data_IF_315639377676
#
_entry.id   IF_315639377676
#
_cell.length_a   1.000
_cell.length_b   1.000
_cell.length_c   1.000
_cell.angle_alpha   90.00
_cell.angle_beta   90.00
_cell.angle_gamma   90.00
#
_symmetry.space_group_name_H-M   'P 1'
#
loop_
_entity.id
_entity.type
_entity.pdbx_description
1 polymer ?
#
# COMPACT_ATOMS: atom_id res chain seq x y z
N UNK A 1 10.70 6.64 -17.76
CA UNK A 1 10.07 5.67 -17.32
C UNK A 1 8.36 4.93 -17.26
N UNK A 2 8.20 3.87 -18.03
CA UNK A 2 6.54 4.01 -18.17
C UNK A 2 5.75 3.22 -17.00
N UNK A 3 5.26 4.22 -16.50
CA UNK A 3 4.56 3.32 -15.44
C UNK A 3 3.35 2.20 -15.92
N UNK A 4 3.50 0.79 -15.61
CA UNK A 4 2.61 0.34 -15.79
C UNK A 4 1.34 0.81 -15.03
N UNK A 5 0.31 0.97 -15.20
CA UNK A 5 -1.25 1.25 -14.44
C UNK A 5 -1.15 -0.07 -14.41
N UNK A 6 -1.03 -0.01 -12.78
CA UNK A 6 -1.83 -1.57 -11.90
C UNK A 6 -3.03 -1.06 -11.92
N UNK A 7 -3.80 -1.44 -13.00
CA UNK A 7 -5.60 -1.38 -12.64
C UNK A 7 -5.78 -1.62 -11.15
N UNK A 8 -6.00 -1.14 -10.64
CA UNK A 8 -6.52 -1.26 -9.27
C UNK A 8 -7.77 -1.89 -9.45
N UNK A 9 -8.06 -2.61 -9.58
CA UNK A 9 -9.18 -4.04 -9.67
C UNK A 9 -10.66 -3.46 -8.63
N UNK A 10 -11.43 -2.79 -9.04
CA UNK A 10 -12.66 -3.41 -8.53
C UNK A 10 -12.97 -4.15 -9.46
N UNK A 11 -13.28 -5.64 -9.42
CA UNK A 11 -14.05 -6.88 -9.77
C UNK A 11 -14.31 -6.72 -10.82
N UNK A 12 -14.45 -5.88 -11.80
CA UNK A 12 -15.71 -5.50 -12.92
C UNK A 12 -15.26 -5.07 -14.05
N UNK A 13 -15.78 -5.96 -15.16
CA UNK A 13 -16.37 -5.29 -16.47
C UNK A 13 -16.66 -6.27 -17.21
N UNK A 14 -17.14 -6.52 -18.26
CA UNK A 14 -18.51 -6.38 -19.26
C UNK A 14 -19.33 -7.58 -19.65
N UNK A 15 -20.60 -6.86 -20.49
CA UNK A 15 -21.13 -7.18 -21.81
C UNK A 15 -22.19 -6.77 -21.92
N UNK A 16 -22.74 -6.14 -23.14
CA UNK A 16 -23.73 -6.17 -23.89
C UNK A 16 -25.45 -5.26 -23.95
N UNK A 17 -25.43 -5.01 -24.62
CA UNK A 17 -26.95 -4.13 -25.58
C UNK A 17 -27.53 -5.36 -25.46
N UNK A 18 -28.64 -5.35 -24.64
CA UNK A 18 -29.97 -5.76 -25.39
C UNK A 18 -30.96 -5.09 -24.37
N UNK A 19 -31.54 -4.06 -25.03
CA UNK A 19 -32.81 -3.75 -24.48
C UNK A 19 -32.93 -3.59 -22.54
N UNK A 20 -32.88 -2.89 -21.90
CA UNK A 20 -33.01 -2.42 -20.60
C UNK A 20 -34.47 -1.87 -20.50
N UNK A 21 -35.07 -3.23 -19.98
CA UNK A 21 -36.23 -3.60 -19.47
C UNK A 21 -35.41 -3.83 -18.12
N UNK A 22 -35.32 -2.67 -17.25
CA UNK A 22 -34.56 -2.78 -15.95
C UNK A 22 -35.23 -3.56 -14.98
N UNK A 23 -35.71 -4.36 -14.91
CA UNK A 23 -36.29 -5.40 -13.68
C UNK A 23 -35.77 -5.23 -12.21
N UNK A 24 -36.00 -3.79 -11.93
CA UNK A 24 -35.95 -3.78 -10.73
C UNK A 24 -35.75 -4.75 -9.38
N UNK A 25 -36.44 -5.68 -9.79
CA UNK A 25 -36.75 -7.06 -9.09
C UNK A 25 -35.23 -7.61 -9.08
N UNK A 26 -35.06 -7.55 -10.31
CA UNK A 26 -33.84 -8.55 -10.60
C UNK A 26 -32.39 -8.04 -10.02
N UNK A 27 -32.05 -6.84 -10.10
CA UNK A 27 -31.26 -6.04 -9.89
C UNK A 27 -31.25 -5.67 -8.50
N UNK A 28 -32.17 -6.16 -7.77
CA UNK A 28 -32.01 -5.85 -6.14
C UNK A 28 -31.89 -7.67 -5.97
N UNK A 29 -32.34 -8.30 -6.36
CA UNK A 29 -32.13 -10.07 -6.16
C UNK A 29 -29.66 -10.02 -6.75
N UNK A 30 -30.10 -9.02 -7.77
CA UNK A 30 -28.83 -9.51 -7.95
C UNK A 30 -27.48 -8.59 -6.82
N UNK A 31 -27.71 -7.93 -6.01
CA UNK A 31 -27.30 -6.78 -5.07
C UNK A 31 -27.07 -7.54 -4.05
N UNK A 32 -28.45 -8.15 -3.68
CA UNK A 32 -28.16 -8.86 -2.59
C UNK A 32 -27.66 -10.80 -2.80
N UNK A 33 -27.30 -10.95 -3.91
CA UNK A 33 -26.41 -12.21 -4.16
C UNK A 33 -25.02 -11.69 -3.88
N UNK A 34 -24.86 -10.59 -4.10
CA UNK A 34 -23.10 -10.55 -4.07
C UNK A 34 -22.76 -9.71 -3.01
N UNK A 35 -23.79 -9.08 -1.97
CA UNK A 35 -23.75 -8.68 -0.59
C UNK A 35 -22.82 -9.64 0.08
N UNK A 36 -21.63 -8.95 0.66
CA UNK A 36 -20.56 -9.44 1.55
C UNK A 36 -19.20 -9.20 2.11
N UNK A 37 -18.55 -9.48 2.68
CA UNK A 37 -17.35 -9.31 2.80
C UNK A 37 -16.31 -10.66 2.10
N UNK A 38 -15.99 -9.83 1.35
CA UNK A 38 -14.69 -10.98 0.50
C UNK A 38 -13.20 -10.69 0.40
N UNK A 39 -12.37 -11.44 1.02
CA UNK A 39 -11.24 -11.46 0.94
C UNK A 39 -10.20 -12.19 -0.62
N UNK A 40 -9.54 -11.76 -1.12
CA UNK A 40 -8.96 -12.61 -2.06
C UNK A 40 -7.16 -12.43 -1.61
N UNK A 41 -6.47 -13.44 -1.76
CA UNK A 41 -5.03 -13.63 -2.44
C UNK A 41 -4.18 -13.42 -3.43
N UNK A 42 -3.68 -11.95 -3.28
CA UNK A 42 -3.04 -11.83 -4.36
C UNK A 42 -1.69 -12.28 -4.82
N UNK A 43 -1.26 -13.85 -5.63
CA UNK A 43 -0.42 -14.16 -5.99
C UNK A 43 0.63 -13.11 -7.34
N UNK A 44 1.81 -13.65 -7.18
CA UNK A 44 3.22 -13.66 -8.08
C UNK A 44 3.37 -14.89 -8.29
N UNK A 45 3.48 -15.75 -9.24
CA UNK A 45 3.90 -16.96 -9.78
C UNK A 45 3.20 -18.13 -7.94
N UNK A 46 2.10 -18.39 -7.59
CA UNK A 46 1.56 -18.67 -6.69
C UNK A 46 2.16 -18.19 -5.61
N UNK A 47 3.11 -17.44 -5.37
CA UNK A 47 3.63 -16.57 -3.70
C UNK A 47 2.63 -15.40 -3.36
N UNK A 48 2.30 -15.50 -2.35
CA UNK A 48 1.44 -14.55 -1.78
C UNK A 48 2.26 -13.04 -1.96
N UNK A 49 1.70 -12.07 -2.28
CA UNK A 49 2.27 -10.81 -2.72
C UNK A 49 1.40 -9.45 -1.95
N UNK A 50 -0.10 -9.90 -1.69
CA UNK A 50 -0.29 -9.20 -1.17
C UNK A 50 -2.24 -9.50 -0.99
N UNK A 51 -3.04 -8.93 -0.92
CA UNK A 51 -4.28 -8.94 -0.74
C UNK A 51 -5.13 -7.70 -1.18
N UNK A 52 -6.57 -8.43 -1.22
CA UNK A 52 -7.65 -7.19 -1.66
C UNK A 52 -9.01 -7.77 -0.63
N UNK A 53 -9.40 -6.85 0.48
CA UNK A 53 -10.63 -7.27 0.67
C UNK A 53 -11.85 -6.17 -0.03
N UNK A 54 -13.23 -6.56 0.14
CA UNK A 54 -14.03 -6.35 -0.59
C UNK A 54 -15.43 -6.20 -0.32
N UNK A 55 -15.90 -5.10 0.62
CA UNK A 55 -17.35 -5.26 1.52
C UNK A 55 -18.37 -4.47 0.60
N UNK A 56 -19.13 -5.60 0.14
CA UNK A 56 -20.65 -4.93 -0.73
C UNK A 56 -21.74 -4.86 0.16
N UNK A 57 -22.46 -3.54 0.88
CA UNK A 57 -23.66 -3.45 1.44
C UNK A 57 -24.52 -2.93 0.90
N UNK A 58 -25.70 -2.83 1.36
CA UNK A 58 -27.16 -2.11 1.06
C UNK A 58 -27.07 -1.37 2.66
N UNK A 59 -26.92 -0.11 2.09
CA UNK A 59 -27.27 0.65 3.64
C UNK A 59 -27.92 1.79 3.58
N UNK A 60 -28.59 2.29 4.59
CA UNK A 60 -29.26 4.06 4.48
C UNK A 60 -29.17 4.98 3.64
N UNK A 61 -27.86 4.82 3.39
CA UNK A 61 -27.48 6.32 2.29
C UNK A 61 -27.80 5.38 0.63
N UNK A 62 -27.25 4.03 0.31
CA UNK A 62 -27.23 3.41 -0.64
C UNK A 62 -27.15 2.70 -0.68
N UNK A 63 -25.77 1.63 -2.55
CA UNK A 63 -25.25 0.75 -2.21
C UNK A 63 -23.67 0.84 -2.14
N UNK A 64 -22.87 0.84 -1.16
CA UNK A 64 -22.07 0.66 -0.38
C UNK A 64 -20.76 -0.45 -0.70
N UNK A 65 -19.41 0.00 -1.62
CA UNK A 65 -18.74 -0.64 -1.77
C UNK A 65 -17.25 -0.33 -1.13
N UNK A 66 -16.93 -0.63 -0.05
CA UNK A 66 -15.64 -1.16 0.39
C UNK A 66 -14.87 -1.67 -0.09
N UNK A 67 -12.97 -1.06 -0.32
CA UNK A 67 -12.23 -2.14 -0.83
C UNK A 67 -10.71 -1.50 -0.07
N UNK A 68 -10.02 -2.48 0.07
CA UNK A 68 -8.67 -2.31 0.74
C UNK A 68 -7.77 -3.18 0.46
N UNK A 69 -6.90 -2.80 -0.75
CA UNK A 69 -5.94 -3.53 -1.49
C UNK A 69 -5.00 -2.92 -0.65
N UNK A 70 -3.66 -4.18 -0.20
CA UNK A 70 -1.99 -3.81 -0.24
C UNK A 70 -1.92 -4.92 -1.02
N UNK A 71 -0.38 -4.90 -2.05
CA UNK A 71 0.43 -5.55 -2.85
C UNK A 71 1.55 -5.32 -2.31
N UNK A 72 2.57 -5.93 -2.42
CA UNK A 72 4.10 -5.68 -2.86
C UNK A 72 4.84 -6.71 -4.01
N UNK A 73 4.86 -6.12 -5.13
CA UNK A 73 5.91 -7.60 -5.79
C UNK A 73 7.41 -6.64 -5.99
N UNK A 74 8.40 -7.56 -5.84
CA UNK A 74 9.47 -7.69 -6.09
C UNK A 74 9.99 -6.58 -7.08
N UNK A 75 10.28 -5.31 -6.86
CA UNK A 75 11.28 -4.22 -7.82
C UNK A 75 9.76 -3.53 -7.76
N UNK A 76 9.10 -2.90 -6.97
CA UNK A 76 8.28 -2.06 -7.28
C UNK A 76 7.81 -1.46 -6.06
N UNK A 77 7.67 -0.40 -5.51
CA UNK A 77 7.19 0.21 -4.63
C UNK A 77 5.76 -0.37 -4.30
N UNK A 78 5.40 -0.73 -2.67
CA UNK A 78 4.38 -1.08 -2.06
C UNK A 78 3.15 -0.25 -2.46
N UNK A 79 1.61 -1.12 -2.66
CA UNK A 79 0.95 -0.10 -3.52
C UNK A 79 -0.42 -0.54 -2.53
N UNK A 80 -0.69 0.79 -1.69
CA UNK A 80 -2.28 0.78 -1.13
C UNK A 80 -3.28 1.57 -1.19
N UNK A 81 -4.48 1.08 -1.42
CA UNK A 81 -5.62 1.78 -1.84
C UNK A 81 -6.47 1.15 -0.63
N UNK A 82 -7.20 2.45 0.08
CA UNK A 82 -8.85 2.26 0.80
C UNK A 82 -9.41 2.90 -0.08
N UNK A 83 -10.44 2.30 -0.50
CA UNK A 83 -11.59 2.97 -1.46
C UNK A 83 -13.13 2.78 -1.09
N UNK A 84 -13.74 3.99 -0.82
CA UNK A 84 -15.74 4.00 -0.42
C UNK A 84 -15.96 4.13 -1.22
N UNK A 85 -17.34 3.74 -2.00
CA UNK A 85 -18.15 4.30 -3.29
C UNK A 85 -19.55 4.18 -2.79
N UNK A 86 -20.21 4.70 -2.89
CA UNK A 86 -21.90 5.03 -2.53
C UNK A 86 -22.32 5.29 -3.59
N UNK A 87 -23.55 4.47 -3.88
CA UNK A 87 -24.23 4.93 -5.37
C UNK A 87 -25.85 4.40 -4.61
N UNK A 88 -26.37 5.32 -5.45
CA UNK A 88 -27.96 5.15 -5.30
C UNK A 88 -28.45 3.89 -5.05
N UNK A 89 -29.53 3.66 -4.13
CA UNK A 89 -29.96 2.27 -4.08
C UNK A 89 -31.35 2.27 -5.30
N UNK A 90 -31.20 3.25 -5.87
CA UNK A 90 -32.62 3.68 -7.49
C UNK A 90 -31.91 3.41 -8.11
N UNK A 91 -32.51 3.10 -9.63
CA UNK A 91 -31.92 3.45 -10.64
C UNK A 91 -31.71 4.71 -11.08
N UNK A 92 -30.68 5.42 -11.37
CA UNK A 92 -29.69 4.57 -12.79
C UNK A 92 -28.69 3.81 -11.57
N UNK A 93 -28.62 3.91 -9.96
CA UNK A 93 -27.72 3.50 -9.61
C UNK A 93 -26.25 4.30 -9.83
N UNK A 94 -26.39 5.36 -9.80
CA UNK A 94 -25.22 6.21 -9.67
C UNK A 94 -24.79 6.47 -8.62
N UNK A 95 -23.06 6.54 -8.90
CA UNK A 95 -22.44 7.28 -7.68
C UNK A 95 -23.17 8.49 -7.18
N UNK A 96 -23.10 8.05 -6.21
CA UNK A 96 -23.28 9.68 -5.00
C UNK A 96 -21.83 10.02 -4.51
N UNK A 97 -21.16 9.62 -3.58
CA UNK A 97 -19.77 9.66 -3.18
C UNK A 97 -18.70 8.86 -3.42
N UNK A 98 -18.17 9.29 -3.97
CA UNK A 98 -16.30 8.15 -4.04
C UNK A 98 -15.22 8.78 -3.20
N UNK A 99 -14.79 7.69 -2.67
CA UNK A 99 -13.56 8.18 -1.70
C UNK A 99 -12.10 7.47 -1.96
N UNK A 100 -11.08 7.75 -2.10
CA UNK A 100 -9.76 6.48 -2.33
C UNK A 100 -8.73 7.40 -1.99
N UNK A 101 -8.18 6.88 -0.66
CA UNK A 101 -6.60 6.80 -0.27
C UNK A 101 -5.64 5.91 -0.81
N UNK A 102 -4.76 6.34 -1.62
CA UNK A 102 -3.33 5.72 -2.63
C UNK A 102 -2.53 5.99 -1.86
N UNK A 103 -1.74 4.74 -1.35
CA UNK A 103 -0.04 4.50 -0.92
C UNK A 103 0.44 3.61 -1.83
N UNK A 104 1.93 5.03 -2.23
CA UNK A 104 3.35 4.22 -3.09
C UNK A 104 4.16 4.50 -2.13
N UNK A 105 4.61 3.57 -1.37
CA UNK A 105 5.61 3.60 -0.68
C UNK A 105 5.20 4.53 0.35
N UNK A 106 6.12 5.30 0.40
CA UNK A 106 5.68 6.81 1.70
C UNK A 106 5.07 8.15 1.19
N UNK A 107 4.67 8.11 -0.31
CA UNK A 107 3.73 9.33 -0.69
C UNK A 107 2.43 8.55 -0.84
N UNK A 108 1.19 9.37 -0.07
CA UNK A 108 0.16 9.22 0.08
C UNK A 108 -0.51 10.69 -1.44
N UNK A 109 -1.97 9.65 -2.04
CA UNK A 109 -2.80 10.69 -2.76
C UNK A 109 -4.42 10.37 -2.37
N UNK A 110 -5.19 11.68 -1.94
CA UNK A 110 -6.12 11.14 -1.62
C UNK A 110 -7.08 12.08 -2.56
N UNK A 111 -8.28 11.11 -2.77
CA UNK A 111 -9.48 11.31 -4.21
C UNK A 111 -10.55 11.41 -3.56
N UNK A 112 -11.36 12.59 -3.61
CA UNK A 112 -12.38 12.80 -3.80
C UNK A 112 -13.64 13.23 -4.64
N UNK A 113 -14.93 12.32 -4.77
CA UNK A 113 -15.41 12.11 -5.92
C UNK A 113 -16.59 12.86 -5.17
N UNK A 114 -17.75 13.49 -5.46
CA UNK A 114 -19.04 13.90 -4.88
C UNK A 114 -19.39 14.41 -6.51
N UNK A 115 -20.92 14.31 -6.18
CA UNK A 115 -21.68 14.46 -7.25
C UNK A 115 -22.03 16.36 -6.82
N UNK A 116 -21.77 16.59 -8.42
CA UNK A 116 -22.23 18.32 -8.76
C UNK A 116 -23.52 18.52 -8.16
N UNK A 117 -23.46 19.42 -7.38
CA UNK A 117 -25.35 19.92 -6.55
C UNK A 117 -26.13 20.68 -7.44
N UNK A 118 -25.53 21.12 -8.70
CA UNK A 118 -26.37 21.92 -9.44
C UNK A 118 -26.86 21.52 -10.81
N UNK A 119 -26.52 20.35 -11.17
CA UNK A 119 -26.78 19.22 -12.53
C UNK A 119 -27.55 18.33 -12.10
N UNK A 120 -28.65 18.40 -11.18
CA UNK A 120 -30.07 17.03 -11.18
C UNK A 120 -31.18 18.00 -11.93
N UNK A 121 -30.94 17.59 -13.29
CA UNK A 121 -32.29 17.94 -14.25
C UNK A 121 -32.42 16.91 -14.76
N UNK A 122 -33.07 16.00 -13.80
CA UNK A 122 -33.65 14.22 -14.37
C UNK A 122 -32.93 13.39 -14.10
N UNK A 123 -33.26 12.06 -14.43
CA UNK A 123 -32.88 10.73 -13.99
C UNK A 123 -31.14 10.73 -14.03
N UNK A 124 -30.54 10.85 -14.42
CA UNK A 124 -28.64 11.38 -14.43
C UNK A 124 -28.19 12.19 -13.67
N UNK A 125 -27.17 12.22 -13.37
CA UNK A 125 -26.47 13.26 -12.83
C UNK A 125 -25.47 13.56 -14.02
N UNK A 126 -25.22 15.13 -14.42
CA UNK A 126 -24.68 15.67 -15.20
C UNK A 126 -23.25 15.81 -15.65
N UNK A 127 -22.74 15.59 -13.78
CA UNK A 127 -21.24 14.90 -14.03
C UNK A 127 -20.59 15.51 -12.07
N UNK A 128 -19.71 15.14 -12.08
CA UNK A 128 -18.94 14.84 -10.62
C UNK A 128 -17.68 16.11 -10.76
N UNK A 129 -17.50 16.48 -9.26
CA UNK A 129 -16.31 17.27 -9.12
C UNK A 129 -15.47 15.89 -8.77
N UNK A 130 -14.12 16.26 -8.92
CA UNK A 130 -12.92 15.30 -8.54
C UNK A 130 -12.31 15.96 -8.39
N UNK A 131 -11.92 15.99 -6.44
CA UNK A 131 -10.93 16.17 -5.80
C UNK A 131 -9.53 15.65 -5.53
N UNK A 132 -8.52 15.60 -6.25
CA UNK A 132 -7.10 15.07 -5.63
C UNK A 132 -6.55 15.84 -4.54
N UNK A 133 -5.70 15.61 -4.03
CA UNK A 133 -5.03 15.81 -3.03
C UNK A 133 -3.67 15.18 -2.56
N UNK A 134 -2.62 16.01 -3.08
CA UNK A 134 -1.12 15.10 -2.99
C UNK A 134 0.09 15.81 -2.50
N UNK A 135 0.48 15.65 -1.31
CA UNK A 135 1.50 16.29 -0.77
C UNK A 135 1.19 17.52 0.16
N UNK A 136 0.03 17.62 0.08
CA UNK A 136 -0.96 18.73 0.63
C UNK A 136 -1.00 20.07 -0.67
N UNK A 137 -1.13 19.43 -1.61
CA UNK A 137 -1.76 20.43 -2.67
C UNK A 137 -2.48 19.49 -3.21
N UNK A 138 -3.92 20.48 -3.59
CA UNK A 138 -5.10 20.05 -3.86
C UNK A 138 -5.61 20.51 -5.45
N UNK A 139 -5.87 19.86 -6.27
CA UNK A 139 -6.35 20.05 -7.37
C UNK A 139 -8.07 19.63 -7.54
N UNK A 140 -9.04 20.32 -8.53
CA UNK A 140 -10.02 19.69 -8.79
C UNK A 140 -10.24 19.95 -9.76
N UNK A 141 -10.79 18.87 -10.39
CA UNK A 141 -11.47 18.98 -12.06
C UNK A 141 -12.81 18.63 -11.87
N UNK A 142 -13.79 18.57 -12.99
CA UNK A 142 -15.00 18.38 -13.17
C UNK A 142 -14.82 16.91 -14.32
N UNK A 143 -15.59 15.67 -14.54
CA UNK A 143 -16.19 15.39 -15.61
C UNK A 143 -17.30 14.77 -15.53
N UNK A 144 -18.09 14.94 -16.69
CA UNK A 144 -19.13 14.40 -17.37
C UNK A 144 -19.51 12.46 -17.85
N UNK A 145 -18.40 12.56 -16.96
CA UNK A 145 -18.70 10.54 -17.45
C UNK A 145 -19.82 10.38 -16.20
N UNK A 146 -20.75 9.31 -16.78
CA UNK A 146 -21.37 8.28 -16.11
C UNK A 146 -20.91 7.59 -15.57
N UNK A 147 -20.84 7.96 -13.76
CA UNK A 147 -20.60 6.66 -12.94
C UNK A 147 -21.74 6.06 -12.31
N UNK A 148 -21.66 4.63 -12.33
CA UNK A 148 -23.37 4.03 -11.82
C UNK A 148 -22.93 2.52 -11.25
N UNK A 149 -23.17 2.05 -10.96
CA UNK A 149 -22.71 0.94 -10.00
C UNK A 149 -23.36 -0.37 -11.30
N UNK A 150 -24.14 -0.48 -12.08
CA UNK A 150 -24.11 -1.63 -12.83
C UNK A 150 -22.91 -1.76 -14.17
N UNK A 151 -22.43 -0.94 -14.63
CA UNK A 151 -21.40 -0.37 -15.57
C UNK A 151 -20.33 -0.62 -14.71
N UNK A 152 -20.01 -0.40 -13.04
CA UNK A 152 -19.09 -1.09 -12.87
C UNK A 152 -18.94 -2.33 -12.52
N UNK A 153 -20.08 -3.25 -11.92
CA UNK A 153 -20.73 -4.67 -11.84
C UNK A 153 -21.12 -4.96 -13.21
N UNK A 154 -21.07 -5.19 -14.55
CA UNK A 154 -21.06 -5.47 -15.51
C UNK A 154 -21.02 -7.03 -15.82
N UNK A 155 -20.13 -7.60 -15.19
CA UNK A 155 -19.33 -9.16 -15.78
C UNK A 155 -20.34 -9.28 -14.86
N UNK A 156 -20.07 -9.04 -13.18
CA UNK A 156 -20.44 -9.92 -12.23
C UNK A 156 -22.11 -10.29 -12.71
N UNK A 157 -23.17 -8.95 -13.35
CA UNK A 157 -24.63 -8.48 -13.26
C UNK A 157 -24.97 -9.76 -14.38
N UNK A 158 -24.31 -9.47 -15.36
CA UNK A 158 -23.92 -10.63 -17.07
C UNK A 158 -24.36 -11.75 -16.59
N UNK A 159 -23.60 -12.12 -15.62
CA UNK A 159 -23.31 -13.70 -14.66
C UNK A 159 -24.44 -13.91 -14.25
N UNK A 160 -24.52 -13.20 -13.44
CA UNK A 160 -25.85 -13.43 -12.56
C UNK A 160 -27.36 -13.63 -13.26
N UNK A 161 -27.19 -12.84 -13.95
CA UNK A 161 -28.60 -12.43 -14.82
C UNK A 161 -28.94 -13.68 -16.21
N UNK A 162 -27.69 -14.41 -16.21
CA UNK A 162 -27.35 -15.76 -17.04
C UNK A 162 -27.13 -15.28 -18.53
N UNK A 163 -26.41 -13.45 -18.64
CA UNK A 163 -26.51 -13.46 -19.79
C UNK A 163 -24.87 -13.73 -21.04
N UNK A 164 -24.72 -13.84 -21.88
CA UNK A 164 -23.89 -13.68 -22.72
C UNK A 164 -23.59 -15.08 -23.70
N UNK A 165 -23.36 -15.09 -24.87
CA UNK A 165 -23.06 -15.77 -25.61
C UNK A 165 -21.42 -16.26 -26.24
N UNK A 166 -21.06 -17.63 -26.04
CA UNK A 166 -19.96 -18.05 -25.97
C UNK A 166 -19.06 -17.47 -27.57
N UNK A 167 -18.19 -17.16 -27.33
CA UNK A 167 -17.46 -16.81 -28.81
C UNK A 167 -17.83 -15.64 -29.40
N UNK A 168 -18.52 -14.28 -28.49
CA UNK A 168 -19.09 -13.59 -29.24
C UNK A 168 -18.46 -11.79 -28.27
N UNK A 169 -17.54 -11.30 -28.64
CA UNK A 169 -16.60 -10.58 -28.36
C UNK A 169 -17.52 -9.04 -27.95
N UNK A 170 -17.56 -8.41 -27.44
CA UNK A 170 -18.40 -6.98 -26.92
C UNK A 170 -17.29 -6.07 -26.08
N UNK A 171 -17.88 -4.62 -26.27
CA UNK A 171 -17.01 -3.52 -25.81
C UNK A 171 -18.01 -2.95 -25.15
N UNK A 172 -17.31 -2.07 -23.98
CA UNK A 172 -17.90 -1.03 -23.72
C UNK A 172 -16.87 -0.12 -22.29
N UNK A 173 -17.42 0.87 -22.13
CA UNK A 173 -16.81 1.83 -21.08
C UNK A 173 -16.94 1.77 -20.06
N UNK A 174 -16.34 1.94 -19.02
CA UNK A 174 -16.12 2.02 -17.48
C UNK A 174 -15.05 3.11 -17.45
N UNK A 175 -15.78 3.61 -16.19
CA UNK A 175 -14.56 4.34 -16.05
C UNK A 175 -13.58 3.93 -14.65
N UNK A 176 -12.75 4.59 -15.20
CA UNK A 176 -11.59 4.25 -14.46
C UNK A 176 -10.78 5.00 -13.40
N UNK A 177 -10.87 4.85 -12.22
CA UNK A 177 -10.65 5.54 -11.22
C UNK A 177 -9.18 6.17 -11.35
N UNK A 178 -8.34 5.33 -11.22
CA UNK A 178 -7.14 5.34 -11.49
C UNK A 178 -6.64 6.34 -12.51
N UNK A 179 -7.12 6.46 -14.16
CA UNK A 179 -6.63 7.60 -14.94
C UNK A 179 -7.68 8.71 -14.81
N UNK A 180 -9.13 8.31 -14.01
CA UNK A 180 -10.20 9.63 -14.20
C UNK A 180 -10.56 9.85 -15.28
N UNK A 181 -11.05 8.54 -15.92
CA UNK A 181 -11.58 8.80 -17.26
C UNK A 181 -12.37 6.93 -17.76
N UNK A 182 -12.66 7.40 -19.37
CA UNK A 182 -13.28 5.99 -19.24
C UNK A 182 -12.54 5.64 -20.10
N UNK A 183 -12.32 4.03 -19.98
CA UNK A 183 -11.77 3.39 -20.85
C UNK A 183 -12.81 2.30 -21.10
N UNK A 184 -12.22 1.64 -22.69
CA UNK A 184 -12.70 0.87 -23.52
C UNK A 184 -12.40 -0.72 -23.05
N UNK A 185 -13.26 -1.53 -22.51
CA UNK A 185 -12.95 -2.65 -21.85
C UNK A 185 -13.66 -3.84 -22.87
N UNK A 186 -13.01 -4.81 -23.99
CA UNK A 186 -13.39 -5.94 -24.51
C UNK A 186 -13.81 -6.95 -24.00
N UNK A 187 -14.73 -8.09 -24.23
CA UNK A 187 -14.80 -9.50 -22.95
C UNK A 187 -15.44 -10.32 -24.26
N UNK A 188 -14.69 -11.33 -24.26
CA UNK A 188 -15.53 -12.48 -24.71
C UNK A 188 -15.87 -13.85 -23.11
N UNK A 189 -17.22 -14.27 -23.66
CA UNK A 189 -17.49 -15.63 -22.81
C UNK A 189 -17.17 -16.85 -23.73
N UNK A 190 -15.90 -17.48 -22.45
CA UNK A 190 -15.04 -18.28 -22.80
C UNK A 190 -15.73 -20.12 -22.48
N UNK A 191 -16.21 -20.14 -21.40
CA UNK A 191 -16.95 -21.23 -20.43
C UNK A 191 -17.67 -21.42 -19.95
N UNK A 192 -18.59 -21.50 -19.45
CA UNK A 192 -19.82 -21.79 -18.61
C UNK A 192 -19.81 -23.51 -18.51
N UNK A 193 -19.62 -23.22 -16.64
CA UNK A 193 -19.98 -24.90 -16.32
C UNK A 193 -21.43 -25.03 -15.46
N UNK A 194 -21.22 -26.09 -14.70
CA UNK A 194 -22.75 -26.26 -13.84
C UNK A 194 -22.70 -24.98 -12.49
N UNK A 195 -21.06 -24.25 -12.04
CA UNK A 195 -20.68 -24.08 -11.25
C UNK A 195 -20.34 -22.32 -11.21
N UNK A 196 -19.79 -22.35 -12.03
CA UNK A 196 -19.20 -21.42 -12.52
C UNK A 196 -18.78 -20.79 -14.13
N UNK A 197 -18.52 -19.54 -14.17
CA UNK A 197 -18.14 -18.94 -15.57
C UNK A 197 -17.21 -18.15 -15.74
N UNK A 198 -16.29 -18.32 -16.97
CA UNK A 198 -15.29 -17.61 -17.41
C UNK A 198 -15.32 -16.85 -18.27
N UNK A 199 -14.89 -15.99 -18.30
CA UNK A 199 -14.68 -14.97 -18.98
C UNK A 199 -13.21 -14.64 -19.25
N UNK A 200 -12.99 -14.15 -20.68
CA UNK A 200 -11.53 -13.60 -20.97
C UNK A 200 -11.80 -11.92 -21.15
N UNK A 201 -11.20 -10.79 -20.68
CA UNK A 201 -11.63 -9.48 -20.62
C UNK A 201 -9.78 -8.79 -21.16
N UNK A 202 -10.19 -7.85 -22.23
CA UNK A 202 -8.55 -6.86 -22.29
C UNK A 202 -9.26 -5.84 -22.28
N UNK A 203 -8.20 -4.97 -21.57
CA UNK A 203 -7.74 -3.93 -21.21
C UNK A 203 -6.56 -3.21 -21.19
N UNK A 204 -6.29 -1.93 -22.02
CA UNK A 204 -5.15 -1.71 -22.65
C UNK A 204 -4.50 -3.05 -22.91
N UNK A 205 -4.67 -3.89 -23.86
CA UNK A 205 -3.55 -5.22 -24.29
C UNK A 205 -3.49 -5.53 -23.40
N UNK A 206 -3.88 -5.70 -22.16
CA UNK A 206 -4.01 -6.99 -21.07
C UNK A 206 -4.57 -7.69 -20.90
N UNK A 207 -4.26 -9.05 -20.99
CA UNK A 207 -5.75 -10.23 -21.36
C UNK A 207 -6.09 -10.40 -19.61
N UNK A 208 -7.22 -10.42 -18.93
CA UNK A 208 -7.57 -10.62 -18.36
C UNK A 208 -8.49 -12.06 -18.21
N UNK A 209 -8.03 -13.29 -17.45
CA UNK A 209 -9.16 -14.32 -17.20
C UNK A 209 -9.73 -14.79 -15.93
N UNK A 210 -11.24 -14.07 -15.76
CA UNK A 210 -12.00 -13.80 -14.87
C UNK A 210 -12.80 -15.11 -14.53
N UNK A 211 -13.16 -15.66 -13.42
CA UNK A 211 -14.04 -16.48 -12.93
C UNK A 211 -14.72 -16.53 -12.52
N UNK A 212 -16.19 -16.52 -12.63
CA UNK A 212 -17.28 -15.86 -11.46
C UNK A 212 -17.82 -17.30 -11.08
N UNK A 213 -18.66 -17.01 -10.01
CA UNK A 213 -19.52 -17.95 -9.20
C UNK A 213 -21.02 -17.73 -10.20
N UNK A 214 -22.11 -18.34 -9.99
CA UNK A 214 -23.22 -18.16 -10.35
C UNK A 214 -23.95 -17.25 -10.18
N UNK A 215 -23.55 -16.80 -8.40
CA UNK A 215 -24.41 -15.53 -8.52
C UNK A 215 -23.67 -14.02 -8.61
N UNK A 216 -22.76 -14.35 -9.32
CA UNK A 216 -21.91 -13.20 -9.88
C UNK A 216 -20.53 -12.69 -9.02
N UNK A 217 -20.44 -13.46 -7.93
CA UNK A 217 -19.21 -13.14 -7.21
C UNK A 217 -17.86 -14.14 -7.95
N UNK A 218 -16.87 -12.56 -8.08
CA UNK A 218 -15.41 -13.12 -8.14
C UNK A 218 -14.85 -14.44 -7.72
N UNK A 219 -14.49 -15.16 -8.19
CA UNK A 219 -13.73 -16.30 -7.63
C UNK A 219 -12.06 -16.00 -7.77
N UNK A 220 -11.96 -15.61 -9.02
CA UNK A 220 -10.47 -15.82 -9.68
C UNK A 220 -10.39 -15.05 -10.73
N UNK A 221 -8.98 -14.41 -10.87
CA UNK A 221 -8.73 -13.18 -12.06
C UNK A 221 -7.45 -13.59 -12.09
N UNK A 222 -6.81 -14.50 -13.37
CA UNK A 222 -5.73 -14.17 -13.46
C UNK A 222 -5.50 -12.99 -14.44
N UNK A 223 -3.65 -12.30 -15.11
CA UNK A 223 -3.63 -11.50 -15.12
C UNK A 223 -2.22 -11.70 -15.84
N UNK A 224 -1.70 -11.45 -16.81
CA UNK A 224 -0.48 -11.87 -17.40
C UNK A 224 -0.48 -13.24 -16.97
N UNK A 225 1.17 -13.43 -17.34
CA UNK A 225 1.42 -14.62 -17.26
C UNK A 225 1.93 -15.68 -15.53
N UNK A 226 1.61 -14.37 -14.92
CA UNK A 226 2.20 -14.65 -13.69
C UNK A 226 1.37 -14.30 -12.02
N UNK A 227 0.08 -13.50 -12.74
CA UNK A 227 -0.48 -12.89 -11.16
C UNK A 227 -1.47 -13.20 -11.41
N UNK A 228 -2.35 -13.62 -9.86
CA UNK A 228 -3.72 -13.75 -9.58
C UNK A 228 -4.39 -13.55 -8.50
N UNK A 229 -5.22 -12.74 -8.92
CA UNK A 229 -6.22 -12.95 -7.30
C UNK A 229 -7.31 -14.02 -7.00
N UNK A 230 -7.25 -14.34 -6.28
CA UNK A 230 -8.26 -15.51 -5.84
C UNK A 230 -8.67 -15.52 -4.56
N UNK A 231 -10.21 -15.84 -4.38
CA UNK A 231 -10.72 -15.71 -3.31
C UNK A 231 -10.44 -16.65 -2.67
N UNK A 232 -10.29 -16.38 -1.37
CA UNK A 232 -9.98 -17.40 0.02
C UNK A 232 -10.90 -16.49 1.57
N UNK A 233 -10.28 -17.09 2.15
CA UNK A 233 -10.69 -16.69 3.99
C UNK A 233 -9.53 -16.03 3.94
N UNK A 234 -10.14 -14.79 4.84
CA UNK A 234 -9.41 -13.83 5.45
C UNK A 234 -7.70 -14.49 6.08
N UNK A 235 -7.87 -15.85 7.05
CA UNK A 235 -6.94 -16.45 7.43
C UNK A 235 -5.96 -16.73 6.64
N UNK A 236 -6.57 -17.25 5.53
CA UNK A 236 -5.65 -17.64 4.40
C UNK A 236 -5.05 -16.92 3.80
N UNK A 237 -5.22 -15.43 3.41
CA UNK A 237 -4.70 -14.42 2.99
C UNK A 237 -3.82 -13.94 4.23
N UNK A 238 -3.89 -13.80 5.25
CA UNK A 238 -2.89 -13.55 6.55
C UNK A 238 -1.66 -14.83 6.29
N UNK A 239 -2.40 -15.50 6.22
CA UNK A 239 -1.28 -16.73 6.46
C UNK A 239 -0.18 -16.71 5.58
N UNK A 240 -0.37 -16.89 4.08
CA UNK A 240 0.45 -16.52 2.66
C UNK A 240 0.79 -15.48 2.76
N UNK A 241 0.46 -14.14 3.38
CA UNK A 241 1.20 -13.37 3.33
C UNK A 241 2.53 -13.24 4.80
N UNK A 242 2.18 -13.98 5.39
CA UNK A 242 3.33 -14.47 6.58
C UNK A 242 4.40 -15.74 6.00
N UNK A 243 4.11 -16.01 5.11
CA UNK A 243 4.79 -17.26 4.23
C UNK A 243 5.67 -16.25 3.39
N UNK A 244 5.95 -15.07 3.00
CA UNK A 244 6.42 -14.57 2.31
C UNK A 244 8.17 -14.92 2.63
N UNK A 245 8.69 -15.56 1.36
CA UNK A 245 10.27 -15.25 1.30
C UNK A 245 10.29 -13.91 0.81
N UNK A 246 10.56 -13.00 1.89
CA UNK A 246 10.95 -11.39 1.88
C UNK A 246 12.38 -11.73 1.28
N UNK A 247 12.62 -12.32 0.24
CA UNK A 247 13.96 -12.26 -0.42
C UNK A 247 13.41 -11.14 -1.16
N UNK A 248 13.48 -9.89 -0.87
CA UNK A 248 13.94 -9.07 -0.90
C UNK A 248 15.15 -9.81 -2.02
N UNK A 249 15.68 -9.81 -3.28
CA UNK A 249 16.87 -9.54 -3.76
C UNK A 249 17.50 -8.59 -2.95
N UNK A 250 18.35 -9.29 -1.68
CA UNK A 250 18.95 -8.24 -1.25
C UNK A 250 20.46 -7.68 -2.34
N UNK A 251 19.68 -7.08 -3.12
CA UNK A 251 21.06 -6.04 -3.96
C UNK A 251 21.41 -5.13 -2.82
N UNK A 252 22.58 -5.95 -2.62
CA UNK A 252 23.87 -5.60 -1.88
C UNK A 252 23.63 -3.77 -1.59
N UNK A 253 23.95 -3.31 -0.56
CA UNK A 253 23.92 -2.14 -0.50
C UNK A 253 25.56 -1.04 -0.99
N UNK A 254 25.85 -0.55 -1.34
CA UNK A 254 27.09 0.43 -1.41
C UNK A 254 27.43 0.66 -0.38
N UNK A 255 29.26 0.22 -0.63
CA UNK A 255 29.65 0.62 1.04
C UNK A 255 29.80 2.45 0.91
N UNK A 256 28.83 3.03 2.12
CA UNK A 256 28.94 4.33 2.08
C UNK A 256 30.02 5.01 3.36
N UNK A 257 31.59 5.26 2.37
CA UNK A 257 32.49 5.82 3.66
C UNK A 257 32.53 7.59 3.48
N UNK A 258 32.74 7.63 5.44
CA UNK A 258 33.34 9.18 5.23
C UNK A 258 34.81 9.56 5.54
N UNK A 259 35.04 10.66 4.87
CA UNK A 259 36.11 11.69 4.91
C UNK A 259 36.63 11.12 6.86
N UNK A 260 36.36 11.52 7.58
CA UNK A 260 36.57 11.07 8.59
C UNK A 260 35.26 10.67 10.37
N UNK A 261 36.48 10.04 11.27
CA UNK A 261 35.15 9.20 12.43
C UNK A 261 34.43 11.08 12.85
N UNK A 262 33.48 10.68 13.29
CA UNK A 262 32.31 11.32 14.59
C UNK A 262 32.65 10.95 15.81
N UNK A 263 33.08 12.11 16.68
CA UNK A 263 33.66 12.27 17.98
C UNK A 263 32.42 11.99 18.90
N UNK A 264 31.50 11.47 19.34
CA UNK A 264 30.67 11.49 20.18
C UNK A 264 28.83 11.49 19.36
N UNK A 265 29.26 10.66 18.19
CA UNK A 265 27.82 10.20 17.89
C UNK A 265 26.53 9.91 18.36
N UNK A 266 26.30 9.58 19.97
CA UNK A 266 25.15 9.65 20.35
C UNK A 266 24.55 10.83 20.50
N UNK A 267 25.60 11.81 20.77
CA UNK A 267 25.27 13.41 21.08
C UNK A 267 24.81 14.27 20.20
N UNK A 268 25.26 13.50 18.92
CA UNK A 268 25.04 14.45 17.72
C UNK A 268 23.47 14.88 17.56
N UNK A 269 23.41 15.66 17.16
CA UNK A 269 21.80 16.89 16.50
C UNK A 269 21.66 16.68 15.15
N UNK A 270 22.63 17.00 14.42
CA UNK A 270 22.29 16.86 13.38
C UNK A 270 23.34 16.81 12.22
N UNK A 271 23.66 16.16 11.43
CA UNK A 271 24.93 15.50 10.61
C UNK A 271 24.32 16.00 9.09
N UNK A 272 25.65 16.73 8.46
CA UNK A 272 25.21 16.89 6.77
C UNK A 272 26.60 16.07 5.83
N UNK A 273 25.80 15.49 5.23
CA UNK A 273 27.16 14.77 4.33
C UNK A 273 27.12 15.28 2.59
N UNK A 274 28.69 15.27 2.15
CA UNK A 274 28.48 15.91 0.87
C UNK A 274 29.13 14.72 -0.26
N UNK A 275 28.68 14.66 -1.22
CA UNK A 275 28.81 13.44 -2.06
C UNK A 275 30.91 14.22 -2.67
N UNK A 276 31.57 13.00 -2.37
CA UNK A 276 32.73 13.48 -2.90
C UNK A 276 33.38 12.87 -4.00
N UNK A 277 33.20 11.30 -3.62
CA UNK A 277 33.81 10.31 -5.36
C UNK A 277 32.68 9.07 -4.79
N UNK A 278 33.20 8.20 -6.28
CA UNK A 278 32.34 6.94 -6.26
C UNK A 278 33.62 5.75 -7.00
N UNK A 279 34.01 4.71 -6.87
CA UNK A 279 35.07 4.20 -6.68
C UNK A 279 34.51 3.23 -8.52
N UNK A 280 33.08 3.76 -8.98
CA UNK A 280 32.97 2.87 -10.60
C UNK A 280 33.34 4.22 -11.57
N UNK A 281 33.56 3.53 -12.24
CA UNK A 281 34.16 3.78 -13.67
C UNK A 281 33.09 4.24 -14.74
N UNK A 282 31.85 4.23 -13.74
CA UNK A 282 31.09 4.18 -15.03
C UNK A 282 30.40 6.15 -14.65
N UNK A 283 30.67 7.30 -15.33
CA UNK A 283 30.29 8.63 -15.40
C UNK A 283 28.72 8.58 -15.41
N UNK A 284 28.06 7.76 -16.12
CA UNK A 284 26.72 7.90 -16.40
C UNK A 284 25.36 7.89 -15.32
N UNK A 285 26.29 7.22 -14.04
CA UNK A 285 25.13 6.55 -12.74
C UNK A 285 25.45 7.81 -11.65
N UNK A 286 26.52 8.90 -11.78
CA UNK A 286 26.93 9.50 -10.66
C UNK A 286 26.03 10.71 -10.70
N UNK A 287 25.12 10.93 -11.24
CA UNK A 287 24.13 12.02 -11.37
C UNK A 287 23.27 11.60 -10.77
N UNK A 288 22.89 10.21 -10.63
CA UNK A 288 21.45 9.82 -9.55
C UNK A 288 21.91 9.83 -8.25
N UNK A 289 23.13 9.71 -7.62
CA UNK A 289 23.78 10.13 -6.11
C UNK A 289 22.93 11.33 -5.77
N UNK A 290 22.56 11.41 -4.70
CA UNK A 290 22.71 12.69 -3.74
C UNK A 290 23.73 13.45 -3.54
N UNK A 291 23.85 14.46 -3.60
CA UNK A 291 24.79 15.60 -3.89
C UNK A 291 25.12 15.53 -2.34
N UNK A 292 24.17 16.19 -1.77
CA UNK A 292 23.89 15.74 -0.18
C UNK A 292 22.78 15.29 0.45
N UNK A 293 23.59 14.89 1.78
CA UNK A 293 22.60 14.08 2.76
C UNK A 293 22.66 14.75 3.81
N UNK A 294 21.30 14.71 4.66
CA UNK A 294 21.23 15.05 6.12
C UNK A 294 20.36 15.17 6.93
N UNK A 295 20.70 15.16 8.22
CA UNK A 295 20.01 14.86 9.10
C UNK A 295 19.45 15.88 10.28
N UNK A 296 18.46 16.27 10.89
CA UNK A 296 18.56 17.13 11.99
C UNK A 296 17.70 16.11 13.10
N UNK A 297 17.64 16.27 14.52
CA UNK A 297 17.06 15.90 15.21
C UNK A 297 16.04 16.71 15.67
N UNK A 298 14.63 16.61 15.38
CA UNK A 298 13.76 17.45 15.41
C UNK A 298 13.39 18.19 16.67
N UNK A 299 13.57 19.22 17.18
CA UNK A 299 13.23 19.79 18.74
C UNK A 299 11.61 19.67 18.78
N UNK A 300 11.00 18.73 19.46
CA UNK A 300 9.61 18.50 19.36
C UNK A 300 9.08 19.78 20.43
N UNK A 301 9.78 20.65 20.74
CA UNK A 301 9.04 21.47 21.51
C UNK A 301 9.05 23.14 20.48
N UNK A 302 9.56 22.93 19.70
CA UNK A 302 9.50 23.78 18.54
C UNK A 302 8.34 24.03 16.89
N UNK A 303 8.36 22.76 16.79
CA UNK A 303 7.03 22.24 15.59
C UNK A 303 6.17 22.67 15.93
N UNK A 304 5.49 24.06 15.57
CA UNK A 304 4.22 24.46 15.02
C UNK A 304 4.40 24.53 14.12
N UNK A 305 4.47 23.05 13.22
CA UNK A 305 4.19 22.30 11.79
C UNK A 305 3.09 22.15 11.72
N UNK A 306 2.06 23.15 10.99
CA UNK A 306 1.21 22.93 9.88
C UNK A 306 0.84 21.89 9.18
N UNK A 307 1.84 20.95 9.01
CA UNK A 307 1.65 19.42 8.54
C UNK A 307 0.51 18.64 9.18
N UNK A 308 -0.55 18.95 8.11
CA UNK A 308 -1.71 18.10 7.97
C UNK A 308 -1.79 16.23 7.72
N UNK A 309 -0.38 15.83 7.93
CA UNK A 309 0.10 14.31 7.45
C UNK A 309 -0.23 13.57 8.73
N UNK A 310 -0.85 12.62 8.70
CA UNK A 310 -1.45 11.87 9.67
C UNK A 310 -0.56 10.58 9.32
N UNK A 311 0.51 9.64 10.03
CA UNK A 311 0.88 8.56 9.84
C UNK A 311 -0.54 7.01 10.13
N UNK A 312 -0.22 6.12 9.24
CA UNK A 312 -1.20 5.02 9.00
C UNK A 312 -1.24 4.34 10.32
N UNK A 313 -2.34 3.90 10.50
CA UNK A 313 -2.76 3.10 11.39
C UNK A 313 -3.41 1.61 11.03
N UNK A 314 -3.73 1.36 9.78
CA UNK A 314 -4.34 0.55 9.20
C UNK A 314 -3.17 -0.98 9.65
N UNK A 315 -4.02 -1.79 9.73
CA UNK A 315 -3.28 -3.06 9.10
C UNK A 315 -3.14 -3.30 8.03
N UNK A 316 -1.97 -3.54 7.22
CA UNK A 316 -1.64 -3.69 5.91
C UNK A 316 -0.63 -5.25 5.50
N UNK A 317 -0.58 -5.61 4.44
CA UNK A 317 0.35 -6.89 4.40
C UNK A 317 1.73 -7.10 5.22
N UNK A 318 2.11 -5.98 5.27
CA UNK A 318 3.67 -5.95 5.78
C UNK A 318 3.34 -6.00 7.73
N UNK A 319 2.48 -5.00 7.90
CA UNK A 319 1.74 -5.06 9.67
C UNK A 319 0.11 -5.66 9.56
N UNK A 320 0.15 -6.65 10.34
CA UNK A 320 -0.85 -7.82 10.51
C UNK A 320 -1.06 -7.44 11.85
N UNK A 321 -1.71 -5.88 12.29
CA UNK A 321 -2.54 -6.38 13.49
C UNK A 321 -3.50 -5.94 14.09
N UNK A 322 -4.11 -6.90 13.18
CA UNK A 322 -5.10 -7.80 13.43
C UNK A 322 -5.31 -9.20 13.98
N UNK A 323 -3.92 -9.74 13.46
CA UNK A 323 -3.48 -11.07 13.88
C UNK A 323 -3.66 -12.33 14.69
N UNK A 324 -4.01 -13.34 15.30
CA UNK A 324 -4.21 -13.69 16.75
C UNK A 324 -3.26 -13.56 17.05
N UNK A 325 -1.92 -14.21 16.59
CA UNK A 325 -0.68 -14.02 17.22
C UNK A 325 -0.25 -12.39 17.73
N UNK A 326 -0.35 -11.91 16.37
CA UNK A 326 0.03 -10.41 17.18
C UNK A 326 -1.23 -9.91 18.20
N UNK A 327 -2.01 -10.27 18.57
CA UNK A 327 -3.08 -10.01 19.89
C UNK A 327 -3.10 -10.68 21.25
N UNK A 328 -2.32 -12.40 20.88
CA UNK A 328 -1.40 -12.91 21.95
C UNK A 328 -0.54 -12.57 22.42
N UNK A 329 0.44 -11.51 21.42
CA UNK A 329 1.67 -10.87 21.83
C UNK A 329 1.16 -9.76 23.21
N UNK A 330 0.49 -9.13 22.60
CA UNK A 330 -0.29 -7.46 22.84
C UNK A 330 -0.66 -7.96 24.47
N UNK A 331 -1.55 -9.30 24.89
CA UNK A 331 -2.15 -9.74 26.30
C UNK A 331 -0.92 -10.03 26.92
N UNK A 332 0.40 -10.11 26.48
CA UNK A 332 1.23 -9.68 27.78
C UNK A 332 2.05 -8.53 28.18
N UNK A 333 0.81 -7.20 26.91
CA UNK A 333 1.75 -6.20 27.07
C UNK A 333 0.59 -5.32 27.97
N UNK A 334 1.29 -4.50 28.93
CA UNK A 334 0.46 -3.75 30.12
C UNK A 334 0.77 -2.12 29.64
N UNK A 335 -0.70 -1.94 29.03
CA UNK A 335 -0.83 -0.11 28.59
C UNK A 335 -0.51 0.49 29.72
N UNK A 336 0.00 1.44 29.08
CA UNK A 336 0.16 2.86 30.23
C UNK A 336 -0.29 3.78 29.63
N UNK A 337 -0.53 4.70 30.61
CA UNK A 337 -1.40 6.14 30.27
C UNK A 337 -0.75 6.93 29.23
N UNK A 338 0.54 7.22 29.36
CA UNK A 338 1.61 8.18 27.84
C UNK A 338 1.65 6.84 26.91
N UNK A 339 1.68 7.59 25.75
CA UNK A 339 1.97 6.96 24.47
C UNK A 339 3.37 6.56 24.91
N UNK A 340 4.16 7.69 24.92
CA UNK A 340 5.74 7.55 25.17
C UNK A 340 6.10 6.52 25.93
N UNK A 341 5.20 6.06 27.08
CA UNK A 341 5.69 4.82 27.98
C UNK A 341 5.76 3.72 27.30
N UNK A 342 4.19 3.16 26.45
CA UNK A 342 3.62 2.72 26.00
C UNK A 342 4.98 2.41 24.91
N UNK A 343 6.01 2.83 23.86
CA UNK A 343 6.72 3.05 22.88
C UNK A 343 7.75 2.40 23.63
N UNK A 344 8.59 2.73 24.52
CA UNK A 344 9.39 2.07 25.35
C UNK A 344 9.40 0.80 26.01
N UNK A 345 8.30 0.33 26.06
CA UNK A 345 7.51 -1.00 26.70
C UNK A 345 7.32 -1.63 25.94
N UNK A 346 7.25 -0.90 24.78
CA UNK A 346 6.60 -2.31 23.31
C UNK A 346 8.53 -2.25 22.69
N UNK A 347 9.10 -1.36 22.82
CA UNK A 347 10.65 -1.53 22.19
C UNK A 347 11.19 -3.05 23.59
N UNK A 348 11.28 -2.52 24.91
CA UNK A 348 11.67 -3.90 25.61
C UNK A 348 10.77 -4.99 25.48
N UNK A 349 9.42 -5.30 25.31
CA UNK A 349 8.98 -6.57 24.78
C UNK A 349 9.21 -6.74 23.81
N UNK A 350 9.94 -6.43 22.51
CA UNK A 350 10.34 -6.98 21.25
C UNK A 350 11.74 -7.52 22.09
N UNK A 351 12.80 -6.54 22.20
CA UNK A 351 13.77 -7.42 23.15
C UNK A 351 13.49 -8.25 23.34
N UNK A 352 12.78 -8.52 24.52
CA UNK A 352 12.33 -10.07 24.94
C UNK A 352 11.84 -11.38 23.96
N UNK A 353 11.56 -10.88 22.90
CA UNK A 353 10.85 -12.10 21.73
C UNK A 353 11.94 -12.34 20.64
N UNK A 354 12.31 -11.18 20.52
CA UNK A 354 13.40 -10.99 19.66
C UNK A 354 14.90 -10.81 19.53
N UNK A 355 16.11 -11.99 19.17
CA UNK A 355 17.41 -11.74 19.35
C UNK A 355 17.90 -10.41 18.31
N UNK A 356 18.72 -9.82 18.42
CA UNK A 356 19.29 -9.19 16.98
C UNK A 356 20.19 -9.95 16.41
N UNK A 357 20.14 -10.90 14.77
CA UNK A 357 20.74 -11.32 14.22
C UNK A 357 20.74 -10.80 12.83
N UNK A 358 21.89 -10.45 11.83
CA UNK A 358 21.76 -10.12 10.35
C UNK A 358 21.50 -11.19 9.82
N UNK A 359 20.49 -11.14 8.91
CA UNK A 359 19.27 -12.41 8.03
C UNK A 359 19.63 -11.93 7.01
N UNK A 360 20.28 -13.08 6.18
CA UNK A 360 20.24 -12.74 4.55
C UNK A 360 19.27 -12.44 3.91
N UNK A 361 17.76 -13.04 4.20
CA UNK A 361 16.21 -12.71 3.91
C UNK A 361 15.46 -11.97 4.99
N UNK A 362 15.17 -10.79 4.41
CA UNK A 362 13.67 -10.09 5.53
C UNK A 362 12.75 -10.89 5.81
N UNK A 363 12.45 -11.17 7.34
CA UNK A 363 11.43 -12.31 7.25
C UNK A 363 10.36 -11.28 7.59
N UNK A 364 8.66 -11.60 7.30
CA UNK A 364 7.31 -11.56 8.30
C UNK A 364 7.42 -11.04 9.29
N UNK A 365 6.62 -10.32 10.07
CA UNK A 365 6.31 -10.05 11.12
C UNK A 365 6.04 -11.53 12.02
N UNK A 366 5.34 -12.54 11.66
CA UNK A 366 4.65 -13.65 12.08
C UNK A 366 5.76 -14.62 12.50
N UNK A 367 7.05 -14.66 11.00
CA UNK A 367 8.03 -15.18 11.02
C UNK A 367 9.28 -14.78 12.13
N UNK A 368 9.49 -13.43 11.96
CA UNK A 368 10.25 -13.12 13.25
C UNK A 368 9.93 -13.58 14.75
N UNK A 369 8.30 -13.22 14.84
CA UNK A 369 8.15 -13.73 15.79
C UNK A 369 8.26 -15.46 16.11
N UNK A 370 8.19 -16.51 15.39
CA UNK A 370 8.22 -17.49 15.58
C UNK A 370 9.64 -17.87 15.53
N UNK A 371 10.34 -17.22 14.71
CA UNK A 371 12.06 -17.57 15.31
C UNK A 371 12.55 -16.93 15.98
N UNK A 372 11.90 -15.58 16.53
CA UNK A 372 12.54 -15.25 17.47
C UNK A 372 14.08 -14.83 17.24
N UNK A 373 14.04 -14.59 16.22
CA UNK A 373 15.89 -13.68 15.67
C UNK A 373 14.89 -12.48 14.61
N UNK A 374 15.64 -11.57 14.48
CA UNK A 374 15.53 -10.54 13.19
C UNK A 374 16.86 -9.55 13.15
N UNK A 375 17.01 -8.78 12.09
CA UNK A 375 18.14 -7.49 11.85
C UNK A 375 16.92 -5.98 12.34
N UNK A 376 17.64 -5.20 11.84
CA UNK A 376 16.66 -3.82 11.89
C UNK A 376 15.52 -3.66 11.28
N UNK A 377 15.27 -4.41 10.24
CA UNK A 377 14.10 -4.25 9.31
C UNK A 377 12.73 -5.03 10.44
N UNK A 378 13.11 -6.24 10.60
CA UNK A 378 12.35 -7.03 11.24
C UNK A 378 12.14 -6.26 12.77
N UNK A 379 13.26 -5.94 13.34
CA UNK A 379 12.63 -5.09 14.82
C UNK A 379 11.45 -3.48 14.37
N UNK A 380 12.37 -2.89 13.21
CA UNK A 380 11.43 -1.89 12.71
C UNK A 380 9.35 -2.20 12.46
N UNK A 381 9.74 -3.12 12.08
CA UNK A 381 8.33 -4.13 11.42
C UNK A 381 7.59 -4.54 12.48
N UNK A 382 8.11 -5.28 13.27
CA UNK A 382 7.34 -5.72 14.77
C UNK A 382 6.89 -4.53 15.56
N UNK A 383 7.50 -3.44 15.42
CA UNK A 383 7.53 -2.17 16.19
C UNK A 383 6.51 -1.93 15.72
N UNK A 384 6.27 -1.41 14.36
CA UNK A 384 5.42 -0.76 13.76
C UNK A 384 3.64 -1.59 13.78
N UNK A 385 4.22 -3.05 13.89
CA UNK A 385 2.93 -3.51 14.02
C UNK A 385 2.26 -3.69 15.20
N UNK A 386 2.86 -3.35 16.10
CA UNK A 386 2.61 -3.37 17.75
C UNK A 386 2.09 -2.16 18.06
N UNK A 387 2.60 -0.94 17.72
CA UNK A 387 2.53 0.41 18.09
C UNK A 387 1.12 0.20 17.55
N UNK A 388 0.58 0.14 16.06
CA UNK A 388 -0.42 0.30 15.64
C UNK A 388 -1.32 -0.73 15.99
N UNK A 389 -1.01 -1.42 16.41
CA UNK A 389 -2.25 -2.68 17.35
C UNK A 389 -3.06 -2.11 18.68
N UNK A 390 -2.02 -1.35 18.96
CA UNK A 390 -2.76 -0.20 20.27
C UNK A 390 -2.77 1.32 19.94
N UNK A 391 -3.33 1.25 18.93
CA UNK A 391 -3.22 2.77 18.23
C UNK A 391 -2.33 3.70 18.68
N UNK A 392 -0.82 3.62 18.51
CA UNK A 392 -0.31 4.53 18.50
C UNK A 392 0.25 5.17 16.36
N UNK A 393 -0.17 5.98 15.73
CA UNK A 393 0.10 5.63 14.41
C UNK A 393 1.83 5.53 14.05
N UNK A 394 2.10 4.81 13.28
CA UNK A 394 3.32 4.17 13.28
C UNK A 394 3.65 4.16 11.64
N UNK A 395 5.22 4.64 11.10
CA UNK A 395 5.67 3.65 10.34
C UNK A 395 6.82 3.45 10.07
N UNK A 396 7.48 2.15 9.31
CA UNK A 396 8.62 1.89 9.27
C UNK A 396 9.33 2.99 8.29
N UNK A 397 10.94 3.37 8.36
CA UNK A 397 11.52 4.41 7.43
C UNK A 397 12.95 3.71 7.39
N UNK A 398 13.09 3.64 6.13
CA UNK A 398 15.01 3.64 5.87
C UNK A 398 15.53 4.37 5.79
N UNK A 399 16.88 4.27 5.73
CA UNK A 399 18.27 5.39 5.58
C UNK A 399 19.04 4.90 5.88
N UNK A 400 20.31 6.09 6.48
CA UNK A 400 21.56 5.68 6.82
C UNK A 400 21.94 5.99 7.89
N UNK A 401 22.80 5.24 8.95
CA UNK A 401 23.04 5.62 10.11
C UNK A 401 24.83 5.35 10.26
N UNK A 402 24.96 6.48 11.42
CA UNK A 402 26.88 6.12 11.52
C UNK A 402 26.99 4.59 12.01
N UNK A 403 27.97 4.19 11.34
CA UNK A 403 28.05 2.53 12.17
C UNK A 403 30.01 3.13 12.72
N UNK A 404 29.78 3.02 13.93
CA UNK A 404 30.82 3.24 14.61
C UNK A 404 32.21 1.59 14.44
N UNK A 405 33.29 2.03 14.07
CA UNK A 405 34.08 0.86 13.93
C UNK A 405 35.81 1.57 13.45
N UNK A 406 36.62 0.79 12.81
CA UNK A 406 37.86 1.38 12.50
C UNK A 406 37.66 1.93 11.59
N UNK A 407 36.91 2.24 10.42
CA UNK A 407 36.24 2.42 8.87
C UNK A 407 35.31 3.41 9.33
N UNK A 408 35.29 4.80 9.15
CA UNK A 408 34.07 5.44 9.32
C UNK A 408 33.50 5.60 7.97
N UNK A 409 31.76 4.90 8.31
CA UNK A 409 31.07 4.30 7.38
C UNK A 409 29.51 4.93 7.83
N UNK A 410 28.96 4.99 6.84
CA UNK A 410 27.62 4.73 7.03
C UNK A 410 26.71 3.47 6.80
N UNK A 411 25.96 2.96 7.24
CA UNK A 411 25.68 1.55 7.04
C UNK A 411 23.60 2.15 6.54
N UNK A 412 23.00 0.75 6.02
CA UNK A 412 21.70 1.25 5.61
C UNK A 412 20.92 0.72 7.12
N UNK A 413 19.72 1.29 7.38
CA UNK A 413 19.32 0.83 8.72
C UNK A 413 17.51 1.39 8.28
N UNK A 414 16.96 0.71 9.28
CA UNK A 414 15.61 0.65 9.61
C UNK A 414 15.50 0.44 10.27
N UNK A 415 13.81 1.95 10.97
CA UNK A 415 13.76 2.42 12.35
C UNK A 415 12.50 2.84 11.88
N UNK A 416 11.98 3.65 13.35
CA UNK A 416 9.73 4.11 13.15
C UNK A 416 10.05 5.57 12.89
N UNK A 417 9.04 6.00 12.65
CA UNK A 417 8.30 7.28 13.33
C UNK A 417 7.68 7.11 13.44
N UNK A 418 6.93 7.78 14.79
CA UNK A 418 5.62 8.01 15.16
C UNK A 418 5.14 8.67 15.03
N UNK A 419 3.88 9.14 15.83
CA UNK A 419 3.14 10.41 16.06
C UNK A 419 2.27 10.49 17.38
N UNK A 420 2.95 11.11 18.45
CA UNK A 420 2.25 11.41 19.27
C UNK A 420 1.61 13.11 19.95
N UNK A 421 0.30 12.91 20.27
CA UNK A 421 0.22 14.27 20.01
C UNK A 421 0.20 15.13 19.70
N UNK A 422 0.52 14.89 17.88
CA UNK A 422 0.12 15.39 16.30
C UNK A 422 1.27 15.86 16.54
N UNK A 423 2.50 15.14 16.80
CA UNK A 423 4.13 15.27 17.23
C UNK A 423 4.54 14.16 16.35
N UNK A 424 5.52 14.00 15.74
CA UNK A 424 6.69 12.72 14.94
C UNK A 424 7.64 13.14 15.77
N UNK A 425 7.87 11.72 16.34
CA UNK A 425 9.18 11.39 16.76
C UNK A 425 9.58 10.18 16.30
N UNK A 426 10.88 10.70 15.87
CA UNK A 426 11.70 9.30 15.10
C UNK A 426 12.33 8.52 16.18
N UNK A 427 12.55 7.11 16.64
CA UNK A 427 12.68 5.96 17.07
C UNK A 427 13.37 5.41 16.68
N UNK A 428 14.20 4.31 17.05
CA UNK A 428 14.86 3.28 16.94
C UNK A 428 14.83 1.96 17.92
N UNK A 429 13.91 1.13 17.49
CA UNK A 429 13.75 0.12 18.37
C UNK A 429 14.82 -1.20 18.40
N UNK A 430 15.89 -1.11 17.45
CA UNK A 430 17.42 -1.87 17.15
C UNK A 430 18.02 -1.40 18.52
N UNK A 431 18.44 -0.40 18.54
CA UNK A 431 19.29 0.52 19.20
C UNK A 431 18.66 0.82 20.31
N UNK A 432 17.50 0.89 20.46
CA UNK A 432 16.55 1.40 22.12
C UNK A 432 16.60 3.08 22.33
N UNK A 433 16.35 3.43 21.01
CA UNK A 433 17.26 5.09 21.36
C UNK A 433 15.28 5.41 21.28
N UNK A 434 15.43 6.44 22.11
CA UNK A 434 14.26 7.39 21.88
C UNK A 434 14.43 9.01 22.12
N UNK A 435 14.28 9.76 21.81
CA UNK A 435 14.50 9.89 20.35
C UNK A 435 15.73 9.16 19.56
N UNK A 436 15.90 8.95 18.25
CA UNK A 436 16.89 8.80 17.61
C UNK A 436 18.08 9.76 17.87
N UNK A 437 19.63 9.86 17.57
CA UNK A 437 20.48 10.87 17.77
C UNK A 437 20.59 11.11 16.20
N UNK A 438 21.78 12.44 15.83
CA UNK A 438 21.51 12.78 14.38
C UNK A 438 22.20 11.76 13.57
N UNK A 439 22.72 10.96 13.75
CA UNK A 439 23.24 10.20 12.87
C UNK A 439 22.35 9.36 11.78
N UNK A 440 20.94 9.33 12.37
CA UNK A 440 20.08 8.84 11.64
C UNK A 440 19.61 10.04 9.99
N UNK A 441 20.06 9.15 9.01
CA UNK A 441 19.66 10.09 8.00
C UNK A 441 18.51 9.65 7.34
N UNK A 442 17.31 9.79 7.15
CA UNK A 442 16.24 9.17 6.67
C UNK A 442 16.35 9.76 5.04
N UNK A 443 16.23 8.52 4.31
CA UNK A 443 16.32 8.61 2.57
C UNK A 443 14.81 7.99 2.02
N UNK A 444 14.39 8.73 0.70
CA UNK A 444 13.74 8.52 -0.01
C UNK A 444 13.89 7.42 -0.25
N UNK A 445 12.48 6.52 -0.98
CA UNK A 445 12.11 5.63 -1.43
C UNK A 445 13.21 5.63 -3.34
N UNK A 446 13.20 7.00 -4.24
CA UNK A 446 14.23 6.79 -5.10
C UNK A 446 15.49 7.14 -4.64
N UNK A 447 16.54 7.49 -3.34
CA UNK A 447 17.16 7.91 -3.14
C UNK A 447 18.04 6.40 -2.93
N UNK A 448 17.14 5.57 -2.05
CA UNK A 448 17.60 4.05 -1.48
C UNK A 448 17.75 3.57 -3.10
N UNK A 449 16.31 3.20 -3.98
CA UNK A 449 16.65 2.83 -5.39
C UNK A 449 18.83 3.56 -6.19
N UNK A 450 18.74 4.53 -6.22
CA UNK A 450 19.92 5.30 -6.70
C UNK A 450 20.78 4.36 -6.04
N UNK A 451 20.80 4.41 -4.86
CA UNK A 451 22.13 3.61 -4.16
C UNK A 451 22.23 1.74 -4.55
N UNK A 452 21.21 1.57 -4.66
CA UNK A 452 20.88 -0.28 -4.93
C UNK A 452 21.63 -0.21 -6.58
N UNK A 453 21.49 0.83 -7.22
CA UNK A 453 22.31 0.86 -8.58
C UNK A 453 24.08 0.26 -8.46
N UNK A 454 24.84 0.69 -7.35
CA UNK A 454 25.84 0.33 -6.75
C UNK A 454 26.58 -0.39 -5.83
N UNK A 455 25.71 -1.86 -6.23
CA UNK A 455 25.87 -2.67 -4.86
C UNK A 455 27.34 -3.22 -4.51
N UNK A 456 28.33 -2.92 -5.41
CA UNK A 456 29.50 -3.56 -4.96
C UNK A 456 30.58 -2.14 -4.81
N UNK A 457 30.13 -1.05 -5.15
CA UNK A 457 31.13 -0.30 -4.63
C UNK A 457 31.15 0.56 -3.67
N UNK A 458 32.32 1.72 -3.47
CA UNK A 458 32.83 2.43 -2.63
C UNK A 458 31.81 3.84 -2.96
N UNK A 459 31.40 4.33 -1.74
CA UNK A 459 30.74 6.10 -2.29
C UNK A 459 31.10 6.82 -0.88
N UNK A 460 31.46 7.72 -1.16
CA UNK A 460 32.71 8.51 -0.26
C UNK A 460 31.68 9.72 -0.47
N UNK A 461 31.48 10.05 1.03
CA UNK A 461 30.79 11.29 0.98
C UNK A 461 31.63 11.83 2.41
N UNK A 462 31.82 13.12 2.47
CA UNK A 462 32.48 13.69 3.57
C UNK A 462 31.88 14.83 3.97
N UNK A 463 31.95 14.96 4.90
CA UNK A 463 31.21 15.21 6.39
C UNK A 463 31.23 16.58 6.94
N UNK A 464 30.63 17.21 6.06
CA UNK A 464 30.13 18.98 5.62
C UNK A 464 30.17 19.92 6.65
N UNK A 465 29.03 19.55 8.15
CA UNK A 465 29.16 19.90 9.34
C UNK A 465 28.71 18.72 9.96
N UNK A 466 28.67 19.03 11.22
CA UNK A 466 28.19 17.76 12.57
C UNK A 466 27.68 18.77 13.93
N UNK A 467 26.53 19.21 14.69
CA UNK A 467 26.28 19.53 15.57
C UNK A 467 26.30 18.96 16.45
N UNK A 468 26.81 18.68 17.58
CA UNK A 468 26.66 18.47 19.19
C UNK A 468 25.48 18.37 20.12
#
# INVERSE_FOLDING_TARGET
MRFFPLLVFSPIIILVVVMFIFDRGRVKQYIASIEGDYWYKITDRDKGVGYLNEEISLTEEGISIFSLLDYSINGLEPVSSEKRLIFSASPPYHLIKGTERRGYGNEAVDLSIDLEPENTIGLEPNGYLIRLTANGESSTETTTASINFLDLNRLSYAVFSGLGKKGITESHEIFDFSSLSNQIVASELITKSSDSVMIESTVDSVIHRLTYSKLGVLERSDFGSQYSIQKSSEREVIQSLSDRDFAADSKAFPKILLDRMLSDSSKLKGLSLKLDSVTADHKIFRDTLPISLSSHVRDHRKNSSTERRQLPMNQTATFLTQHPTIVSVLERFQRRERDIDNVSALIALIHELVEYEDIPNSQGVLETLDSGRGDCTEFADLFTTLARSIGIPTQTVFGIVYEQGEVPKMAFHAWNEIQINKKFLEIDPTWQQIPVDGTHIKLSQNTISSFQNYPEEAINYSVDYAVY
#
